data_IF_780016762887
#
_entry.id   IF_780016762887
#
_cell.length_a   1.000
_cell.length_b   1.000
_cell.length_c   1.000
_cell.angle_alpha   90.00
_cell.angle_beta   90.00
_cell.angle_gamma   90.00
#
_symmetry.space_group_name_H-M   'P 1'
#
loop_
_entity.id
_entity.type
_entity.pdbx_description
1 polymer ?
#
# COMPACT_ATOMS: atom_id res chain seq x y z
N UNK A 1 42.19 0.95 6.60
CA UNK A 1 42.06 -0.22 6.22
C UNK A 1 40.59 0.35 4.76
N UNK A 2 40.89 0.19 3.55
CA UNK A 2 40.28 0.97 2.19
C UNK A 2 39.51 0.06 1.99
N UNK A 3 37.78 -0.38 1.60
CA UNK A 3 36.74 -0.94 0.75
C UNK A 3 36.23 0.07 0.22
N UNK A 4 36.45 0.46 -1.16
CA UNK A 4 35.74 1.26 -1.67
C UNK A 4 34.61 0.40 -2.63
N UNK A 5 33.40 1.01 -2.88
CA UNK A 5 32.41 0.64 -3.63
C UNK A 5 31.06 1.49 -3.91
N UNK A 6 31.55 2.43 -4.13
CA UNK A 6 30.79 3.11 -5.79
C UNK A 6 29.41 2.51 -6.18
N UNK A 7 28.47 3.12 -5.35
CA UNK A 7 27.34 3.72 -6.27
C UNK A 7 27.53 4.79 -7.15
N UNK A 8 28.12 4.82 -7.96
CA UNK A 8 28.51 5.76 -9.03
C UNK A 8 27.73 5.16 -10.10
N UNK A 9 26.68 5.70 -10.39
CA UNK A 9 25.39 4.83 -11.38
C UNK A 9 24.23 5.76 -11.74
N UNK A 10 24.77 6.96 -12.20
CA UNK A 10 23.42 7.64 -13.27
C UNK A 10 22.51 8.53 -12.17
N UNK A 11 22.98 9.71 -11.76
CA UNK A 11 22.48 11.05 -11.56
C UNK A 11 22.52 11.25 -13.27
N UNK A 12 21.66 11.23 -14.28
CA UNK A 12 21.03 11.52 -15.72
C UNK A 12 20.99 12.81 -15.59
N UNK A 13 22.13 13.98 -15.96
CA UNK A 13 21.82 15.51 -15.92
C UNK A 13 21.35 15.85 -16.79
N UNK A 14 20.37 16.51 -17.31
CA UNK A 14 19.97 17.82 -18.05
C UNK A 14 19.23 17.20 -19.45
N UNK A 15 17.80 17.36 -18.73
CA UNK A 15 16.75 17.51 -19.84
C UNK A 15 17.10 19.05 -20.23
N UNK A 16 17.49 19.01 -21.46
CA UNK A 16 17.84 20.37 -22.39
C UNK A 16 16.59 20.08 -23.55
N UNK A 17 15.31 20.91 -22.99
CA UNK A 17 14.31 21.13 -24.45
C UNK A 17 13.89 22.82 -23.84
N UNK A 18 14.70 23.46 -24.58
CA UNK A 18 13.96 24.40 -25.37
C UNK A 18 13.19 25.59 -24.73
N UNK A 19 13.94 26.85 -24.78
CA UNK A 19 13.87 28.06 -24.70
C UNK A 19 11.85 28.47 -26.03
N UNK A 20 11.29 28.40 -25.02
CA UNK A 20 9.63 29.26 -25.73
C UNK A 20 8.92 29.59 -24.48
N UNK A 21 8.74 31.17 -24.43
CA UNK A 21 8.35 31.82 -23.72
C UNK A 21 6.76 31.98 -24.19
N UNK A 22 5.78 31.76 -23.78
CA UNK A 22 4.46 32.67 -23.91
C UNK A 22 3.46 32.13 -22.60
N UNK A 23 3.37 32.91 -21.65
CA UNK A 23 1.95 32.75 -20.55
C UNK A 23 1.13 31.64 -20.65
N UNK A 24 1.50 30.93 -19.03
CA UNK A 24 0.63 30.43 -18.53
C UNK A 24 -0.17 30.76 -17.32
N UNK A 25 -1.77 30.71 -17.32
CA UNK A 25 -2.31 31.24 -16.09
C UNK A 25 -1.69 30.13 -14.76
N UNK A 26 -2.04 30.86 -13.70
CA UNK A 26 -1.87 30.24 -12.51
C UNK A 26 -2.58 29.16 -12.17
N UNK A 27 -2.54 27.71 -12.63
CA UNK A 27 -2.57 26.41 -12.30
C UNK A 27 -2.44 25.74 -10.69
N UNK A 28 -3.32 26.51 -9.51
CA UNK A 28 -3.08 25.72 -8.28
C UNK A 28 -3.47 24.00 -8.36
N UNK A 29 -2.41 23.31 -8.69
CA UNK A 29 -2.72 21.87 -8.41
C UNK A 29 -2.53 21.78 -7.20
N UNK A 30 -3.79 21.01 -6.13
CA UNK A 30 -3.25 20.81 -5.22
C UNK A 30 -3.21 18.92 -5.23
N UNK A 31 -1.97 18.79 -5.32
CA UNK A 31 -1.26 17.33 -5.59
C UNK A 31 -1.66 16.91 -4.23
N UNK A 32 -2.78 16.45 -3.64
CA UNK A 32 -3.10 15.43 -3.32
C UNK A 32 -2.09 14.01 -3.17
N UNK A 33 -0.99 13.84 -2.71
CA UNK A 33 -0.07 12.89 -1.99
C UNK A 33 -1.01 11.53 -1.29
N UNK A 34 -1.89 11.28 -1.80
CA UNK A 34 -2.68 10.29 -0.72
C UNK A 34 -1.14 9.32 -0.38
N UNK A 35 -0.39 9.24 0.36
CA UNK A 35 0.80 8.99 0.81
C UNK A 35 0.15 6.99 1.20
N UNK A 36 0.15 5.90 -0.05
CA UNK A 36 -0.95 4.98 0.44
C UNK A 36 0.28 4.19 0.88
N UNK A 37 0.40 3.59 2.43
CA UNK A 37 1.59 3.24 2.89
C UNK A 37 1.76 2.00 1.75
N UNK A 38 3.20 1.28 1.52
CA UNK A 38 3.63 0.36 0.76
C UNK A 38 3.12 -0.97 1.58
N UNK A 39 2.17 -1.77 1.54
CA UNK A 39 1.78 -2.46 1.48
C UNK A 39 2.68 -3.49 2.46
N UNK A 40 4.19 -3.87 2.00
CA UNK A 40 4.88 -4.62 2.59
C UNK A 40 5.75 -3.57 4.09
N UNK A 41 5.25 -2.90 4.36
CA UNK A 41 5.83 -2.02 5.52
C UNK A 41 5.09 -2.53 7.10
N UNK A 42 3.66 -2.82 6.70
CA UNK A 42 2.79 -2.55 7.67
C UNK A 42 3.15 -4.00 8.60
N UNK A 43 3.47 -3.81 9.88
CA UNK A 43 3.20 -5.27 10.58
C UNK A 43 1.85 -5.69 10.52
N UNK A 44 1.73 -7.05 10.21
CA UNK A 44 0.64 -7.97 10.62
C UNK A 44 0.06 -8.14 11.92
N UNK A 45 -1.13 -7.79 12.40
CA UNK A 45 -1.56 -8.08 14.24
C UNK A 45 -2.60 -9.44 13.46
N UNK A 46 -2.07 -10.09 14.30
CA UNK A 46 -3.41 -11.78 14.47
C UNK A 46 -4.57 -11.15 15.32
N UNK A 47 -5.72 -11.26 14.90
CA UNK A 47 -6.67 -11.22 15.17
C UNK A 47 -7.37 -12.11 16.39
N UNK A 48 -7.51 -11.51 17.43
CA UNK A 48 -8.51 -12.39 18.88
C UNK A 48 -9.62 -12.15 19.08
N UNK A 49 -10.40 -13.12 19.16
CA UNK A 49 -11.99 -13.03 19.13
C UNK A 49 -11.68 -11.89 20.71
N UNK A 50 -12.93 -10.89 20.07
CA UNK A 50 -12.98 -10.02 21.12
C UNK A 50 -12.52 -8.71 21.12
N UNK A 51 -11.64 -8.89 20.74
CA UNK A 51 -10.90 -7.61 20.18
C UNK A 51 -11.72 -6.50 19.42
N UNK A 52 -11.59 -5.02 19.99
CA UNK A 52 -12.71 -4.23 19.55
C UNK A 52 -11.35 -3.19 18.26
N UNK A 53 -11.96 -3.86 17.03
CA UNK A 53 -11.04 -2.96 15.95
C UNK A 53 -11.82 -1.40 15.89
N UNK A 54 -11.12 -0.58 15.12
CA UNK A 54 -11.09 1.12 14.70
C UNK A 54 -10.84 0.58 13.37
N UNK A 55 -11.82 0.38 12.88
CA UNK A 55 -11.73 0.30 11.74
C UNK A 55 -12.81 1.51 10.46
N UNK A 56 -12.22 2.46 10.00
CA UNK A 56 -12.99 3.20 8.75
C UNK A 56 -12.81 3.23 7.64
N UNK A 57 -11.90 2.28 7.20
CA UNK A 57 -12.19 1.78 5.83
C UNK A 57 -11.40 0.57 5.18
N UNK A 58 -11.99 -0.27 4.39
CA UNK A 58 -11.06 -1.25 4.32
C UNK A 58 -10.58 -1.20 2.93
N UNK A 59 -8.93 -1.62 2.92
CA UNK A 59 -8.45 -1.27 1.61
C UNK A 59 -7.83 -2.58 0.84
N UNK A 60 -7.69 -3.64 1.12
CA UNK A 60 -7.96 -4.72 0.71
C UNK A 60 -7.77 -5.96 1.35
N UNK A 61 -7.99 -7.03 0.96
CA UNK A 61 -8.29 -8.65 1.37
C UNK A 61 -7.62 -9.44 0.90
N UNK A 62 -6.92 -10.16 1.21
CA UNK A 62 -6.15 -11.37 0.64
C UNK A 62 -7.12 -12.32 -0.06
N UNK A 63 -7.45 -12.30 -1.39
CA UNK A 63 -7.96 -13.19 -2.72
C UNK A 63 -7.74 -14.29 -1.75
N UNK A 64 -8.86 -15.16 -1.32
CA UNK A 64 -9.09 -16.75 -1.46
C UNK A 64 -9.90 -17.65 -1.33
N UNK A 65 -10.44 -16.56 -2.86
CA UNK A 65 -11.80 -17.29 -3.99
C UNK A 65 -10.79 -18.50 -4.39
N UNK A 66 -9.72 -19.16 -4.53
CA UNK A 66 -9.38 -20.37 -5.00
C UNK A 66 -9.02 -21.73 -3.86
N UNK A 67 -9.32 -20.86 -3.04
CA UNK A 67 -8.58 -21.87 -1.51
C UNK A 67 -10.23 -22.63 -0.90
N UNK A 68 -10.17 -24.15 -0.62
CA UNK A 68 -10.74 -24.34 -0.40
C UNK A 68 -10.80 -24.38 1.66
N UNK A 69 -11.96 -24.35 2.83
CA UNK A 69 -11.22 -24.75 4.37
C UNK A 69 -11.43 -23.67 4.83
N UNK A 70 -11.28 -23.70 6.30
CA UNK A 70 -10.83 -22.72 6.56
C UNK A 70 -9.37 -21.99 6.36
N UNK A 71 -9.01 -20.95 6.26
CA UNK A 71 -7.67 -19.99 5.50
C UNK A 71 -8.04 -19.20 6.06
N UNK A 72 -6.02 -18.50 6.45
CA UNK A 72 -5.81 -17.17 6.70
C UNK A 72 -6.13 -16.42 6.10
N UNK A 73 -6.37 -14.86 6.45
CA UNK A 73 -6.27 -13.73 5.11
C UNK A 73 -5.93 -12.82 5.94
N UNK A 74 -5.28 -11.72 5.12
CA UNK A 74 -4.76 -10.25 5.58
C UNK A 74 -5.77 -9.28 5.14
N UNK A 75 -6.46 -8.43 5.62
CA UNK A 75 -7.23 -7.26 5.30
C UNK A 75 -6.23 -6.01 5.82
N UNK A 76 -6.19 -5.15 4.61
CA UNK A 76 -5.30 -3.98 5.29
C UNK A 76 -6.36 -2.96 5.02
N UNK A 77 -6.44 -2.05 6.35
CA UNK A 77 -7.76 -0.82 6.99
C UNK A 77 -6.74 0.37 7.46
N UNK A 78 -7.71 1.28 7.43
CA UNK A 78 -7.73 2.81 7.74
C UNK A 78 -8.24 2.47 8.93
N UNK A 79 -7.85 3.21 9.84
CA UNK A 79 -8.58 3.37 11.06
C UNK A 79 -8.81 4.56 11.09
N UNK A 80 -10.22 5.44 12.10
CA UNK A 80 -10.25 6.57 12.51
C UNK A 80 -9.59 7.61 12.11
N UNK A 81 -7.64 7.46 12.58
CA UNK A 81 -6.98 8.49 12.74
C UNK A 81 -5.98 8.43 11.46
N UNK A 82 -6.58 8.12 10.24
CA UNK A 82 -6.03 7.45 8.77
C UNK A 82 -4.68 6.47 8.77
N UNK A 83 -4.75 6.04 9.58
CA UNK A 83 -3.66 4.60 10.18
C UNK A 83 -3.38 4.05 9.34
N UNK A 84 -2.84 2.84 8.12
CA UNK A 84 -2.91 2.09 7.98
C UNK A 84 -2.64 0.75 8.51
N UNK A 85 -3.61 0.05 8.98
CA UNK A 85 -3.11 -1.42 9.91
C UNK A 85 -3.47 -2.37 8.61
N UNK A 86 -2.38 -3.49 9.41
CA UNK A 86 -3.11 -4.82 8.84
C UNK A 86 -3.16 -6.05 9.49
N UNK A 87 -4.43 -6.82 9.69
CA UNK A 87 -4.92 -7.57 10.26
C UNK A 87 -5.40 -9.18 9.90
N UNK A 88 -4.56 -9.47 10.27
CA UNK A 88 -4.76 -11.56 9.95
C UNK A 88 -5.99 -12.02 10.93
N UNK A 89 -7.29 -12.67 10.02
CA UNK A 89 -8.04 -13.35 10.32
C UNK A 89 -8.47 -14.85 9.90
N UNK A 90 -9.10 -15.89 10.12
CA UNK A 90 -9.48 -16.81 9.95
C UNK A 90 -10.93 -16.64 9.08
N UNK A 91 -11.22 -16.96 7.95
CA UNK A 91 -12.24 -17.19 6.89
C UNK A 91 -12.60 -18.80 6.55
N UNK A 92 -14.07 -18.66 6.63
CA UNK A 92 -14.15 -19.73 5.36
C UNK A 92 -13.75 -18.79 3.18
N UNK A 93 -12.67 -20.22 2.71
CA UNK A 93 -12.42 -19.55 1.63
C UNK A 93 -13.42 -19.99 0.54
N UNK A 94 -13.16 -19.17 -0.41
CA UNK A 94 -14.46 -19.11 -2.06
C UNK A 94 -14.35 -20.36 -2.05
N UNK A 95 -13.22 -21.24 -2.96
CA UNK A 95 -13.12 -22.28 -3.38
C UNK A 95 -13.91 -23.45 -3.54
N UNK A 96 -14.72 -23.56 -2.20
CA UNK A 96 -15.25 -24.85 -1.87
C UNK A 96 -16.82 -24.79 -1.98
N UNK A 97 -17.25 -23.70 -3.05
CA UNK A 97 -18.90 -23.28 -3.37
C UNK A 97 -18.66 -23.41 -5.35
N UNK A 98 -17.86 -23.52 -5.74
CA UNK A 98 -17.72 -23.34 -7.34
C UNK A 98 -17.66 -24.81 -8.03
N UNK A 99 -18.62 -25.80 -8.06
CA UNK A 99 -19.31 -26.95 -8.48
C UNK A 99 -20.49 -26.85 -8.85
#
# INVERSE_FOLDING_TARGET
MKVSKQVLASVITVVLVVAGGLAQAAQGQAIHIESQPQAGQVPVETYRYGLKLDIARVLSTSDTSHLCGVVPTVMHYENSRGEVRALEYLILGGGCFDH
#
